data_IF_981271364049
#
_entry.id   IF_981271364049
#
_cell.length_a   1.000
_cell.length_b   1.000
_cell.length_c   1.000
_cell.angle_alpha   90.00
_cell.angle_beta   90.00
_cell.angle_gamma   90.00
#
_symmetry.space_group_name_H-M   'P 1'
#
loop_
_entity.id
_entity.type
_entity.pdbx_description
1 polymer ?
#
# COMPACT_ATOMS: atom_id res chain seq x y z
N UNK A 1 13.53 -5.89 3.72
CA UNK A 1 13.09 -7.07 2.14
C UNK A 1 12.09 -8.00 2.19
N UNK A 2 11.98 -7.97 0.71
CA UNK A 2 10.87 -9.42 0.45
C UNK A 2 11.29 -9.94 -0.25
N UNK A 3 11.18 -11.36 -0.11
CA UNK A 3 11.19 -12.81 -0.97
C UNK A 3 9.86 -13.27 -1.74
N UNK A 4 10.25 -13.35 -2.92
CA UNK A 4 9.15 -13.53 -4.45
C UNK A 4 9.81 -14.66 -5.09
N UNK A 5 8.55 -15.11 -5.50
CA UNK A 5 8.97 -16.28 -6.76
C UNK A 5 9.07 -15.66 -7.75
N UNK A 6 9.92 -16.19 -8.48
CA UNK A 6 10.00 -15.43 -10.28
C UNK A 6 9.13 -15.50 -11.25
N UNK A 7 8.35 -17.07 -10.96
CA UNK A 7 7.45 -17.24 -11.51
C UNK A 7 5.94 -16.69 -10.89
N UNK A 8 5.99 -16.31 -10.12
CA UNK A 8 4.73 -15.54 -9.22
C UNK A 8 4.48 -13.92 -9.86
N UNK A 9 3.09 -13.51 -9.74
CA UNK A 9 2.43 -12.26 -10.62
C UNK A 9 2.81 -11.58 -9.80
N UNK A 10 4.22 -11.02 -9.39
CA UNK A 10 4.65 -10.02 -8.45
C UNK A 10 4.30 -8.70 -8.92
N UNK A 11 3.74 -7.50 -8.61
CA UNK A 11 3.63 -6.63 -9.45
C UNK A 11 5.33 -5.36 -9.88
N UNK A 12 6.26 -5.90 -9.05
CA UNK A 12 7.55 -5.26 -9.44
C UNK A 12 8.24 -6.27 -10.41
N UNK A 13 7.50 -6.51 -11.45
CA UNK A 13 8.34 -7.65 -12.41
C UNK A 13 7.52 -6.41 -13.74
N UNK A 14 6.51 -5.60 -13.28
CA UNK A 14 6.21 -4.36 -14.16
C UNK A 14 7.11 -3.34 -14.28
N UNK A 15 7.99 -2.89 -13.61
CA UNK A 15 8.47 -1.54 -12.42
C UNK A 15 10.09 -1.83 -12.95
N UNK A 16 10.89 -3.23 -12.78
CA UNK A 16 12.24 -3.27 -13.74
C UNK A 16 12.48 -2.60 -14.84
N UNK A 17 13.51 -1.76 -14.64
CA UNK A 17 14.21 -0.63 -15.22
C UNK A 17 15.13 -1.42 -16.01
N UNK A 18 15.93 -2.34 -15.20
CA UNK A 18 17.62 -2.85 -15.77
C UNK A 18 17.39 -4.20 -15.01
N UNK A 19 18.42 -5.35 -16.31
CA UNK A 19 17.90 -6.78 -15.38
C UNK A 19 17.12 -7.32 -15.60
N UNK A 20 16.50 -8.38 -14.76
CA UNK A 20 15.85 -9.28 -14.80
C UNK A 20 15.29 -9.99 -13.03
N UNK A 21 14.00 -10.18 -13.30
CA UNK A 21 13.84 -10.93 -11.88
C UNK A 21 13.15 -12.15 -12.07
N UNK A 22 13.76 -13.25 -13.67
CA UNK A 22 14.00 -13.96 -13.75
C UNK A 22 15.65 -14.80 -13.64
N UNK A 23 16.58 -13.73 -13.11
CA UNK A 23 17.43 -14.14 -12.71
C UNK A 23 17.48 -14.50 -11.41
N UNK A 24 16.67 -14.18 -10.14
CA UNK A 24 16.44 -14.60 -9.03
C UNK A 24 16.30 -16.14 -8.98
N UNK A 25 17.58 -16.56 -8.89
CA UNK A 25 17.09 -18.08 -8.58
C UNK A 25 17.53 -18.52 -7.34
N UNK A 26 17.07 -19.34 -6.50
CA UNK A 26 16.93 -20.15 -5.24
C UNK A 26 18.46 -20.55 -4.80
N UNK A 27 18.91 -20.27 -4.09
CA UNK A 27 20.45 -20.41 -3.60
C UNK A 27 21.33 -19.56 -4.62
N UNK A 28 21.18 -18.57 -5.22
CA UNK A 28 22.18 -17.77 -6.13
C UNK A 28 22.91 -16.06 -5.31
N UNK A 29 21.56 -15.99 -4.21
CA UNK A 29 21.39 -15.10 -3.66
C UNK A 29 21.75 -13.58 -4.22
N UNK A 30 20.58 -13.67 -5.41
CA UNK A 30 20.50 -12.44 -6.25
C UNK A 30 19.83 -11.52 -5.71
N UNK A 31 19.95 -10.48 -5.62
CA UNK A 31 19.08 -9.04 -5.36
C UNK A 31 18.62 -8.51 -6.42
N UNK A 32 17.30 -8.05 -6.26
CA UNK A 32 16.88 -6.19 -7.05
C UNK A 32 16.96 -5.47 -5.92
N UNK A 33 17.59 -4.37 -6.43
CA UNK A 33 17.32 -3.22 -5.78
C UNK A 33 16.72 -1.77 -6.43
N UNK A 34 16.32 -1.27 -5.73
CA UNK A 34 15.35 -0.14 -6.13
C UNK A 34 16.52 1.11 -6.56
N UNK A 35 16.01 1.59 -7.44
CA UNK A 35 17.04 2.59 -8.65
C UNK A 35 17.55 3.95 -7.50
N UNK A 36 16.96 4.65 -6.57
CA UNK A 36 17.26 5.35 -5.90
C UNK A 36 18.48 4.43 -4.71
N UNK A 37 18.04 3.34 -4.43
CA UNK A 37 19.23 2.67 -3.60
C UNK A 37 20.43 2.01 -4.14
N UNK A 38 20.16 1.82 -5.00
CA UNK A 38 21.27 1.03 -5.68
C UNK A 38 22.42 2.69 -6.27
N UNK A 39 21.32 3.94 -6.59
CA UNK A 39 22.37 5.38 -6.77
C UNK A 39 23.53 5.16 -5.31
N UNK A 40 22.50 5.50 -4.34
CA UNK A 40 22.78 5.70 -2.74
C UNK A 40 24.43 5.09 -2.36
N UNK A 41 23.86 3.57 -2.93
CA UNK A 41 25.15 2.81 -2.65
C UNK A 41 26.46 2.78 -3.64
N UNK A 42 26.28 3.23 -4.28
CA UNK A 42 26.98 3.58 -6.35
C UNK A 42 27.11 1.99 -6.56
N UNK A 43 26.35 1.28 -6.68
CA UNK A 43 26.09 0.10 -7.02
C UNK A 43 25.32 -0.08 -8.61
N UNK A 44 25.98 -1.32 -9.17
CA UNK A 44 25.16 -1.26 -10.24
C UNK A 44 25.12 -3.31 -10.53
N UNK A 45 24.30 -3.38 -11.78
CA UNK A 45 24.02 -4.83 -11.88
C UNK A 45 25.22 -5.49 -12.33
N UNK A 46 25.76 -6.61 -11.60
CA UNK A 46 26.52 -7.70 -11.17
C UNK A 46 27.09 -7.19 -10.10
N UNK A 47 27.38 -6.04 -9.43
CA UNK A 47 27.94 -6.09 -8.25
C UNK A 47 27.34 -6.49 -6.78
N UNK A 48 28.17 -6.63 -5.93
CA UNK A 48 27.75 -7.30 -4.86
C UNK A 48 27.52 -6.40 -3.59
N UNK A 49 26.43 -6.51 -2.71
CA UNK A 49 26.04 -5.84 -1.55
C UNK A 49 25.59 -6.69 -0.11
N UNK A 50 26.12 -6.35 0.97
CA UNK A 50 25.89 -6.99 1.97
C UNK A 50 24.37 -6.67 2.34
N UNK A 51 23.39 -7.83 2.55
CA UNK A 51 22.57 -8.17 3.26
C UNK A 51 22.59 -8.07 4.83
N UNK A 52 22.21 -7.51 5.42
CA UNK A 52 22.20 -7.70 7.10
C UNK A 52 20.93 -7.03 7.87
N UNK A 53 20.63 -8.21 8.83
CA UNK A 53 19.11 -8.93 9.53
C UNK A 53 19.49 -8.78 11.01
N UNK A 54 19.00 -7.57 11.50
CA UNK A 54 19.20 -7.20 13.23
C UNK A 54 18.39 -9.09 13.84
N UNK A 55 16.95 -8.74 12.92
CA UNK A 55 16.21 -9.07 14.30
C UNK A 55 15.97 -10.84 14.02
N UNK A 56 17.08 -11.07 13.21
CA UNK A 56 17.29 -12.83 12.90
C UNK A 56 18.54 -12.98 13.25
N UNK A 57 18.73 -13.07 14.87
CA UNK A 57 20.52 -12.74 15.65
C UNK A 57 21.05 -14.27 16.00
N UNK A 58 22.21 -14.60 16.17
CA UNK A 58 22.45 -16.20 16.64
C UNK A 58 23.45 -15.16 17.84
N UNK A 59 23.38 -16.15 18.99
CA UNK A 59 24.10 -16.15 20.00
C UNK A 59 25.63 -17.04 20.04
N UNK A 60 26.73 -15.87 19.98
CA UNK A 60 27.18 -16.94 20.62
C UNK A 60 28.62 -16.36 21.47
N UNK A 61 29.21 -17.10 22.03
CA UNK A 61 30.42 -17.03 23.39
C UNK A 61 30.75 -15.38 23.20
N UNK A 62 30.82 -14.55 21.84
CA UNK A 62 31.63 -13.23 22.03
C UNK A 62 30.22 -12.14 22.01
N UNK A 63 28.63 -12.40 21.80
CA UNK A 63 27.80 -12.04 21.77
C UNK A 63 26.97 -12.10 20.62
N UNK A 64 25.46 -11.42 20.46
CA UNK A 64 24.79 -11.55 19.20
C UNK A 64 25.41 -11.26 18.16
N UNK A 65 25.14 -12.20 16.95
CA UNK A 65 25.57 -11.85 15.57
C UNK A 65 24.64 -11.82 14.75
N UNK A 66 23.98 -10.63 14.24
CA UNK A 66 23.33 -10.38 13.10
C UNK A 66 23.45 -11.17 11.95
N UNK A 67 22.25 -11.88 11.02
CA UNK A 67 22.31 -13.09 10.16
C UNK A 67 22.80 -11.57 8.68
N UNK A 68 23.99 -12.19 8.50
CA UNK A 68 24.20 -11.40 7.36
C UNK A 68 24.73 -12.49 5.92
N UNK A 69 24.99 -11.60 4.88
CA UNK A 69 25.39 -12.39 3.68
C UNK A 69 25.43 -11.70 2.38
N UNK A 70 25.92 -12.15 1.61
CA UNK A 70 26.50 -11.19 0.42
C UNK A 70 25.58 -11.92 -0.76
N UNK A 71 25.34 -10.78 -1.38
CA UNK A 71 24.19 -10.81 -2.70
C UNK A 71 24.65 -10.03 -3.54
N UNK A 72 24.58 -10.67 -4.98
CA UNK A 72 25.00 -10.05 -6.19
C UNK A 72 23.12 -9.17 -6.95
N UNK A 73 23.86 -8.09 -7.18
CA UNK A 73 23.01 -7.24 -7.90
C UNK A 73 22.42 -8.04 -9.14
N UNK A 74 21.11 -8.44 -9.43
CA UNK A 74 20.69 -9.18 -10.12
C UNK A 74 20.15 -8.12 -11.47
N UNK A 75 19.68 -6.80 -11.30
CA UNK A 75 18.84 -5.80 -11.87
C UNK A 75 18.36 -4.62 -11.18
N UNK A 76 17.63 -3.92 -11.13
CA UNK A 76 17.47 -2.88 -10.79
C UNK A 76 16.11 -2.87 -11.32
N UNK A 77 15.03 -2.16 -9.81
CA UNK A 77 13.82 -1.83 -10.44
C UNK A 77 13.39 -0.56 -10.51
N UNK A 78 12.59 0.24 -10.65
CA UNK A 78 11.79 1.96 -9.85
C UNK A 78 10.46 1.76 -10.11
N UNK A 79 9.90 2.17 -8.88
CA UNK A 79 8.67 2.57 -8.95
C UNK A 79 8.16 4.21 -8.97
N UNK A 80 8.91 5.05 -8.75
CA UNK A 80 8.82 6.31 -8.77
C UNK A 80 8.23 6.72 -7.38
N UNK A 81 8.63 5.66 -5.86
CA UNK A 81 8.33 6.44 -4.91
C UNK A 81 9.25 5.77 -3.79
N UNK A 82 8.98 6.48 -2.72
CA UNK A 82 9.97 6.46 -1.32
C UNK A 82 10.33 4.91 -1.60
N UNK A 83 9.50 4.02 -1.59
CA UNK A 83 9.95 2.45 -1.98
C UNK A 83 11.45 1.88 -2.24
N UNK A 84 11.80 3.03 -3.53
CA UNK A 84 12.60 2.09 -4.17
C UNK A 84 14.05 2.44 -3.31
N UNK A 85 14.48 3.14 -2.25
CA UNK A 85 15.30 3.51 -1.18
C UNK A 85 15.19 2.39 0.01
N UNK A 86 14.05 1.63 0.16
CA UNK A 86 13.98 1.59 1.23
C UNK A 86 13.46 -0.33 0.94
N UNK A 87 13.24 -0.70 0.09
CA UNK A 87 12.65 -1.85 -0.49
C UNK A 87 13.95 -2.29 -1.39
N UNK A 88 14.26 -4.08 -0.52
CA UNK A 88 14.98 -4.89 -1.55
C UNK A 88 14.25 -6.27 -1.36
N UNK A 89 13.92 -6.86 -2.73
CA UNK A 89 13.61 -8.01 -3.27
C UNK A 89 14.62 -8.74 -3.95
N UNK A 90 14.38 -10.35 -3.29
CA UNK A 90 15.25 -11.39 -3.32
C UNK A 90 14.41 -12.87 -3.55
N UNK A 91 14.81 -13.70 -4.00
CA UNK A 91 14.30 -15.06 -3.80
C UNK A 91 14.11 -15.58 -2.76
N UNK A 92 12.65 -15.95 -2.59
CA UNK A 92 11.82 -16.16 -1.51
C UNK A 92 13.07 -17.42 -0.80
N UNK A 93 13.34 -18.22 -1.14
CA UNK A 93 14.14 -19.06 -0.62
C UNK A 93 15.62 -18.78 -0.05
N UNK A 94 15.95 -17.47 -0.45
CA UNK A 94 17.42 -16.82 0.16
C UNK A 94 16.82 -15.76 0.94
N UNK A 95 16.03 -15.16 1.08
CA UNK A 95 15.02 -13.97 2.28
C UNK A 95 14.87 -15.40 3.28
N UNK A 96 14.12 -16.60 2.98
CA UNK A 96 14.12 -17.31 4.96
C UNK A 96 15.38 -17.77 4.89
N UNK A 97 16.45 -18.06 4.18
CA UNK A 97 17.51 -18.56 4.93
C UNK A 97 18.40 -17.36 5.37
N UNK A 98 18.31 -16.03 4.95
CA UNK A 98 18.80 -15.00 5.65
C UNK A 98 18.21 -14.39 6.88
N UNK A 99 16.90 -14.78 6.96
CA UNK A 99 15.54 -14.63 8.29
C UNK A 99 15.72 -16.01 8.89
N UNK A 100 16.53 -17.07 8.73
CA UNK A 100 16.88 -18.05 9.45
C UNK A 100 15.62 -18.99 9.71
N UNK A 101 14.90 -18.89 9.08
CA UNK A 101 13.08 -19.98 8.81
C UNK A 101 14.12 -21.25 7.78
N UNK A 102 13.32 -22.40 8.97
CA UNK A 102 13.41 -23.40 7.94
C UNK A 102 12.64 -23.79 6.49
N UNK A 103 13.83 -24.48 5.92
CA UNK A 103 13.25 -24.93 4.55
C UNK A 103 11.40 -24.80 4.81
N UNK A 104 11.20 -24.58 4.08
CA UNK A 104 9.09 -25.03 3.91
C UNK A 104 8.58 -23.93 4.70
N UNK A 105 9.12 -22.93 5.54
CA UNK A 105 8.76 -21.75 6.35
C UNK A 105 8.73 -20.76 5.98
N UNK A 106 7.84 -19.87 5.93
CA UNK A 106 7.19 -18.27 5.35
C UNK A 106 6.86 -17.37 6.23
N UNK A 107 7.07 -16.16 6.64
CA UNK A 107 6.77 -15.26 7.31
C UNK A 107 5.36 -15.15 7.52
N UNK A 108 4.54 -15.79 6.04
CA UNK A 108 3.01 -15.36 5.94
C UNK A 108 2.62 -15.39 4.71
N UNK A 109 1.75 -15.17 4.58
CA UNK A 109 0.63 -15.18 3.56
C UNK A 109 0.57 -13.85 2.96
N UNK A 110 1.14 -13.10 1.65
CA UNK A 110 1.09 -11.98 1.15
C UNK A 110 -0.71 -11.89 0.63
N UNK A 111 -1.17 -11.32 0.96
CA UNK A 111 -2.70 -10.84 -0.02
C UNK A 111 -2.51 -9.36 -0.71
N UNK A 112 -3.37 -9.57 -1.90
CA UNK A 112 -3.71 -8.56 -2.13
C UNK A 112 -4.72 -8.36 -2.42
N UNK A 113 -5.05 -6.39 -2.28
CA UNK A 113 -7.01 -6.38 -2.56
C UNK A 113 -6.79 -5.44 -3.52
N UNK A 114 -7.72 -5.21 -4.38
CA UNK A 114 -8.01 -4.07 -5.37
C UNK A 114 -8.92 -2.58 -4.60
N UNK A 115 -8.94 -3.09 -3.35
CA UNK A 115 -9.22 -1.67 -2.50
C UNK A 115 -8.51 -1.80 -1.36
N UNK A 116 -7.55 -1.32 -1.32
CA UNK A 116 -6.83 -1.32 0.45
C UNK A 116 -7.71 -0.62 1.30
N UNK A 117 -8.44 -0.19 1.36
CA UNK A 117 -9.36 0.34 2.40
C UNK A 117 -9.92 -0.87 3.10
N UNK A 118 -10.53 -1.55 2.61
CA UNK A 118 -10.95 -3.55 2.99
C UNK A 118 -10.15 -3.81 4.38
N UNK A 119 -8.58 -3.51 4.33
CA UNK A 119 -7.73 -4.13 5.67
C UNK A 119 -8.48 -3.23 6.76
N UNK A 120 -9.54 -2.76 6.73
CA UNK A 120 -9.66 -2.10 8.32
C UNK A 120 -10.62 -2.92 8.78
N UNK A 121 -11.58 -3.67 7.71
CA UNK A 121 -12.66 -4.53 8.31
C UNK A 121 -12.32 -5.71 8.28
N UNK A 122 -11.79 -6.44 7.81
CA UNK A 122 -10.61 -7.78 7.72
C UNK A 122 -10.08 -8.05 8.62
N UNK A 123 -9.27 -6.73 9.05
CA UNK A 123 -8.23 -6.92 10.01
C UNK A 123 -8.99 -7.22 11.97
N UNK A 124 -10.44 -7.27 11.80
CA UNK A 124 -11.65 -7.06 13.09
C UNK A 124 -11.63 -8.51 12.88
N UNK A 125 -11.63 -9.80 11.91
CA UNK A 125 -11.94 -10.99 11.82
C UNK A 125 -10.97 -11.62 12.48
N UNK A 126 -11.50 -12.53 13.30
CA UNK A 126 -11.07 -13.72 13.87
C UNK A 126 -9.77 -14.68 13.18
N UNK A 127 -8.54 -14.46 13.77
CA UNK A 127 -7.94 -15.44 12.81
C UNK A 127 -8.08 -16.61 13.81
N UNK A 128 -7.33 -17.95 12.81
CA UNK A 128 -7.07 -19.29 13.41
C UNK A 128 -5.85 -18.89 14.62
N UNK A 129 -5.84 -19.64 15.64
CA UNK A 129 -5.03 -19.67 16.61
C UNK A 129 -3.11 -19.86 16.28
N UNK A 130 -2.57 -19.19 16.53
CA UNK A 130 -1.25 -18.66 16.28
C UNK A 130 -0.99 -17.79 15.05
N UNK A 131 -1.72 -17.06 14.80
CA UNK A 131 -2.38 -16.26 13.32
C UNK A 131 -2.24 -15.19 13.97
N UNK A 132 -1.19 -13.81 12.71
CA UNK A 132 -1.36 -12.48 13.25
C UNK A 132 -1.79 -11.95 12.10
N UNK A 133 -2.81 -10.71 12.21
CA UNK A 133 -2.83 -10.12 10.81
C UNK A 133 -1.46 -8.97 10.67
N UNK A 134 -1.34 -8.39 9.81
CA UNK A 134 -0.02 -7.17 9.66
C UNK A 134 -0.30 -6.73 8.17
N UNK A 135 -0.38 -5.17 8.28
CA UNK A 135 -0.56 -4.59 7.11
C UNK A 135 0.12 -3.63 7.15
N UNK A 136 -0.71 -2.60 5.60
CA UNK A 136 0.76 -1.57 5.58
C UNK A 136 0.32 -0.20 6.31
N UNK A 137 -0.60 -0.50 7.11
CA UNK A 137 -0.90 0.58 8.06
C UNK A 137 -0.25 0.69 9.27
N UNK A 138 0.78 -0.32 9.67
CA UNK A 138 1.67 -0.43 10.76
C UNK A 138 2.81 0.41 10.20
N UNK A 139 3.32 0.84 8.92
CA UNK A 139 4.36 1.34 8.36
C UNK A 139 3.96 3.00 7.39
N UNK A 140 2.46 3.00 7.33
CA UNK A 140 1.91 4.32 6.51
C UNK A 140 1.01 4.53 6.98
N UNK A 141 0.70 4.71 8.48
CA UNK A 141 -0.61 4.78 8.95
C UNK A 141 -1.36 6.28 9.16
N UNK A 142 -0.30 7.39 9.03
CA UNK A 142 -0.64 8.48 8.74
C UNK A 142 -1.06 9.21 7.56
N UNK A 143 -0.46 8.34 6.19
CA UNK A 143 -1.18 8.41 4.69
C UNK A 143 -2.21 7.69 4.65
N UNK A 144 -2.66 6.73 5.14
CA UNK A 144 -3.81 6.08 5.46
C UNK A 144 -5.33 6.86 5.75
N UNK A 145 -4.76 7.35 7.01
CA UNK A 145 -5.50 8.69 7.84
C UNK A 145 -6.15 9.83 7.30
N UNK A 146 -5.05 10.21 6.25
CA UNK A 146 -5.17 11.31 5.29
C UNK A 146 -6.17 10.94 4.13
N UNK A 147 -6.27 9.95 3.62
CA UNK A 147 -6.42 9.55 2.33
C UNK A 147 -7.94 9.57 2.53
N UNK A 148 -8.47 8.27 4.15
CA UNK A 148 -9.82 8.39 4.08
C UNK A 148 -10.40 9.20 4.68
N UNK A 149 -9.98 10.53 5.64
CA UNK A 149 -10.83 12.10 5.85
C UNK A 149 -10.82 12.48 4.29
N UNK A 150 -9.56 12.40 3.46
CA UNK A 150 -10.68 13.24 2.06
C UNK A 150 -11.46 12.51 1.19
N UNK A 151 -11.55 11.02 1.53
CA UNK A 151 -12.63 10.14 1.14
C UNK A 151 -13.94 10.52 1.76
N UNK A 152 -13.57 11.01 2.92
CA UNK A 152 -15.47 11.53 4.00
C UNK A 152 -15.16 12.69 3.59
N UNK A 153 -14.76 13.75 3.42
CA UNK A 153 -14.85 15.36 3.19
C UNK A 153 -15.39 15.09 1.21
N UNK A 154 -14.98 14.46 0.57
CA UNK A 154 -15.21 14.51 -0.77
C UNK A 154 -17.16 13.92 -0.50
N UNK A 155 -17.26 12.75 0.25
CA UNK A 155 -18.61 12.06 0.28
C UNK A 155 -19.53 12.96 0.73
N UNK A 156 -19.06 13.84 1.68
CA UNK A 156 -19.94 15.33 3.02
C UNK A 156 -20.25 16.19 1.82
N UNK A 157 -18.89 16.61 0.85
CA UNK A 157 -19.60 17.65 0.02
C UNK A 157 -20.76 16.92 -1.31
N UNK A 158 -20.13 15.67 -1.97
CA UNK A 158 -20.91 15.48 -2.53
C UNK A 158 -22.61 15.07 -2.06
N UNK A 159 -22.29 14.60 -0.97
CA UNK A 159 -24.08 14.26 0.07
C UNK A 159 -24.50 15.79 -0.21
N UNK A 160 -23.88 16.86 0.12
CA UNK A 160 -24.71 18.12 0.31
C UNK A 160 -25.08 18.75 -0.82
N UNK A 161 -24.39 18.61 -1.93
CA UNK A 161 -24.25 19.06 -3.31
C UNK A 161 -25.50 18.28 -3.86
N UNK A 162 -26.37 17.27 -3.42
CA UNK A 162 -27.12 16.65 -3.87
C UNK A 162 -28.23 16.96 -3.57
N UNK A 163 -28.48 17.49 -1.99
CA UNK A 163 -29.59 18.08 -1.43
C UNK A 163 -30.16 19.32 -1.74
N UNK A 164 -28.87 20.22 -2.49
CA UNK A 164 -28.94 21.45 -2.62
C UNK A 164 -30.47 21.78 -3.41
N UNK A 165 -30.39 20.84 -4.81
CA UNK A 165 -31.34 20.90 -5.83
C UNK A 165 -32.58 21.28 -5.22
N UNK A 166 -33.07 19.99 -4.16
CA UNK A 166 -34.33 19.76 -3.64
C UNK A 166 -34.69 21.37 -2.79
N UNK A 167 -33.57 21.72 -2.21
CA UNK A 167 -33.45 22.59 -0.91
C UNK A 167 -33.80 24.30 -2.39
N UNK A 168 -33.57 24.06 -3.42
CA UNK A 168 -33.84 24.95 -4.16
C UNK A 168 -35.24 25.15 -4.76
N UNK A 169 -35.85 23.41 -5.17
CA UNK A 169 -37.04 23.82 -5.78
C UNK A 169 -37.73 24.06 -4.89
N UNK A 170 -37.85 23.74 -3.25
CA UNK A 170 -38.57 24.07 -2.74
C UNK A 170 -38.49 24.93 -1.73
N UNK A 171 -37.75 26.18 -1.99
CA UNK A 171 -37.64 27.69 -1.72
C UNK A 171 -38.44 28.46 -3.24
N UNK A 172 -38.53 27.26 -4.55
CA UNK A 172 -39.21 28.10 -5.45
C UNK A 172 -40.23 27.44 -5.57
N UNK A 173 -40.88 26.80 -4.90
CA UNK A 173 -42.26 26.61 -4.57
C UNK A 173 -43.39 27.31 -3.50
N UNK A 174 -42.17 27.57 -2.74
CA UNK A 174 -42.60 28.92 -1.44
C UNK A 174 -42.72 29.88 -2.02
N UNK A 175 -41.97 30.23 -2.68
CA UNK A 175 -42.12 31.37 -3.17
C UNK A 175 -43.21 31.85 -4.48
N UNK A 176 -43.31 30.77 -4.88
CA UNK A 176 -44.17 30.83 -5.83
C UNK A 176 -45.76 30.84 -5.71
N UNK A 177 -45.71 29.95 -3.94
CA UNK A 177 -47.31 29.96 -3.40
C UNK A 177 -47.49 31.16 -2.90
N UNK A 178 -46.38 32.05 -2.06
CA UNK A 178 -46.58 33.19 -1.29
C UNK A 178 -47.21 33.91 -2.37
N UNK A 179 -45.99 34.31 -3.68
CA UNK A 179 -46.71 35.16 -4.64
C UNK A 179 -48.21 34.92 -5.19
N UNK A 180 -48.95 33.95 -4.96
CA UNK A 180 -49.76 32.99 -5.47
C UNK A 180 -51.10 34.14 -4.59
N UNK A 181 -50.56 33.83 -2.93
CA UNK A 181 -51.40 34.04 -2.21
C UNK A 181 -51.32 35.52 -2.43
N UNK A 182 -50.39 36.38 -2.76
CA UNK A 182 -50.77 37.78 -3.20
C UNK A 182 -51.52 38.40 -4.46
N UNK A 183 -52.11 37.29 -4.99
CA UNK A 183 -52.83 37.73 -6.08
C UNK A 183 -54.37 37.37 -5.95
N UNK A 184 -55.04 38.08 -4.59
CA UNK A 184 -56.77 38.11 -4.64
C UNK A 184 -57.15 39.16 -5.59
N UNK A 185 -58.35 38.77 -6.12
CA UNK A 185 -58.80 40.16 -7.02
C UNK A 185 -59.46 40.71 -6.43
N UNK A 186 -59.13 42.62 -6.49
CA UNK A 186 -59.76 43.26 -5.90
C UNK A 186 -61.49 43.60 -6.42
N UNK A 187 -62.13 42.40 -6.14
CA UNK A 187 -63.82 42.98 -6.51
C UNK A 187 -64.47 44.44 -5.80
N UNK A 188 -64.66 44.90 -6.95
CA UNK A 188 -65.36 46.18 -7.15
C UNK A 188 -66.76 45.84 -6.61
N UNK A 189 -67.90 46.20 -5.90
CA UNK A 189 -68.86 46.09 -6.07
C UNK A 189 -69.22 46.58 -7.66
N UNK A 190 -70.30 46.97 -8.31
CA UNK A 190 -70.74 47.58 -9.18
C UNK A 190 -72.02 48.13 -8.57
N UNK A 191 -72.13 49.58 -8.07
CA UNK A 191 -73.50 50.27 -7.80
C UNK A 191 -73.97 50.10 -6.51
#
# INVERSE_FOLDING_TARGET
MIGIEPNSDDPIRSRIVSGSVERLAAGKYQVLLGHSLARELDVRVGDKVRLMVTSASQYTPLGRIPSQRMFTVAGLYSTGSDVDSQLVVTHISDAAKLMRYKSNQASGWRLFFDDPFVVSQLSEQPLPEGWSWSDWREQRGELFQAVRMEKNMMGLMLGLSSELPHLILFQRSLWSSWRSSQRLPFLRPKE
#
